data_IF_067372195584
#
_entry.id   IF_067372195584
#
_cell.length_a   1.000
_cell.length_b   1.000
_cell.length_c   1.000
_cell.angle_alpha   90.00
_cell.angle_beta   90.00
_cell.angle_gamma   90.00
#
_symmetry.space_group_name_H-M   'P 1'
#
loop_
_entity.id
_entity.type
_entity.pdbx_description
1 polymer ?
#
# COMPACT_ATOMS: atom_id res chain seq x y z
N UNK A 1 -3.69 -3.52 -21.84
CA UNK A 1 -3.77 -2.41 -20.82
C UNK A 1 -2.81 -2.88 -19.76
N UNK A 2 -2.57 -1.53 -18.77
CA UNK A 2 -1.49 -1.87 -17.60
C UNK A 2 -2.18 -2.80 -16.32
N UNK A 3 -1.11 -3.22 -15.60
CA UNK A 3 -1.98 -4.06 -14.71
C UNK A 3 -1.13 -3.41 -13.45
N UNK A 4 -2.01 -3.68 -12.07
CA UNK A 4 -1.36 -3.53 -11.01
C UNK A 4 -1.74 -4.14 -9.81
N UNK A 5 -1.13 -4.67 -8.99
CA UNK A 5 -1.13 -5.35 -7.81
C UNK A 5 -1.15 -4.33 -6.79
N UNK A 6 -2.07 -4.61 -5.77
CA UNK A 6 -2.43 -4.24 -4.88
C UNK A 6 -2.55 -4.72 -3.73
N UNK A 7 -2.19 -4.55 -2.61
CA UNK A 7 -2.41 -5.04 -1.34
C UNK A 7 -2.97 -4.95 -0.36
N UNK A 8 -3.99 -5.20 0.75
CA UNK A 8 -4.71 -4.47 1.66
C UNK A 8 -6.04 -3.86 0.77
N UNK A 9 -6.31 -4.33 -0.58
CA UNK A 9 -7.61 -3.99 -1.34
C UNK A 9 -8.76 -4.27 -1.32
N UNK A 10 -8.97 -4.67 0.31
CA UNK A 10 -10.99 -5.05 0.50
C UNK A 10 -11.34 -3.68 0.75
N UNK A 11 -10.36 -2.58 1.49
CA UNK A 11 -10.94 -1.33 1.92
C UNK A 11 -9.85 -0.61 1.92
N UNK A 12 -10.55 0.82 2.06
CA UNK A 12 -9.90 1.99 2.59
C UNK A 12 -8.61 2.22 1.72
N UNK A 13 -7.82 2.60 1.66
CA UNK A 13 -6.97 3.64 0.44
C UNK A 13 -6.89 2.29 -0.94
N UNK A 14 -6.58 0.95 -0.54
CA UNK A 14 -6.26 0.30 -1.33
C UNK A 14 -7.56 -0.35 -2.41
N UNK A 15 -8.72 0.03 -1.68
CA UNK A 15 -10.02 0.08 -2.19
C UNK A 15 -10.01 0.94 -3.28
N UNK A 16 -10.11 2.02 -2.58
CA UNK A 16 -10.23 3.47 -3.63
C UNK A 16 -9.29 3.72 -4.63
N UNK A 17 -7.67 3.52 -4.35
CA UNK A 17 -6.92 3.10 -5.75
C UNK A 17 -7.68 2.15 -6.67
N UNK A 18 -8.29 1.06 -5.97
CA UNK A 18 -8.82 -0.07 -7.13
C UNK A 18 -9.76 0.54 -7.69
N UNK A 19 -10.26 1.25 -7.42
CA UNK A 19 -11.72 2.25 -8.21
C UNK A 19 -11.11 3.16 -9.30
N UNK A 20 -10.37 3.92 -8.14
CA UNK A 20 -9.90 4.77 -9.75
C UNK A 20 -8.55 3.88 -10.97
N UNK A 21 -8.38 3.45 -10.64
CA UNK A 21 -7.66 2.31 -11.43
C UNK A 21 -8.37 1.73 -12.71
N UNK A 22 -9.26 1.20 -12.01
CA UNK A 22 -10.67 0.37 -12.69
C UNK A 22 -11.54 1.07 -13.64
N UNK A 23 -11.73 3.13 -13.37
CA UNK A 23 -12.26 3.29 -14.43
C UNK A 23 -11.16 3.90 -15.11
N UNK A 24 -9.97 3.61 -14.94
CA UNK A 24 -8.98 3.86 -15.90
C UNK A 24 -8.52 2.79 -17.00
N UNK A 25 -9.35 1.61 -16.71
CA UNK A 25 -9.18 0.65 -17.48
C UNK A 25 -7.95 -0.24 -17.21
N UNK A 26 -7.74 -0.23 -15.99
CA UNK A 26 -6.58 -1.37 -15.36
C UNK A 26 -6.93 -2.32 -15.19
N UNK A 27 -6.28 -3.54 -15.42
CA UNK A 27 -6.09 -4.77 -14.80
C UNK A 27 -5.62 -5.09 -13.99
N UNK A 28 -6.47 -5.16 -12.55
CA UNK A 28 -6.41 -5.53 -11.10
C UNK A 28 -5.71 -7.09 -10.56
N UNK A 29 -4.96 -7.13 -9.83
CA UNK A 29 -4.82 -8.18 -9.33
C UNK A 29 -4.56 -7.78 -7.61
N UNK A 30 -5.70 -8.16 -6.83
CA UNK A 30 -6.26 -7.31 -5.65
C UNK A 30 -6.10 -8.51 -4.70
N UNK A 31 -5.33 -8.20 -3.64
CA UNK A 31 -5.39 -8.94 -2.21
C UNK A 31 -6.08 -8.01 -0.68
N UNK A 32 -5.72 -9.44 -0.06
CA UNK A 32 -6.47 -9.09 1.45
C UNK A 32 -6.49 -10.20 2.18
N UNK A 33 -6.58 -10.61 3.22
CA UNK A 33 -6.65 -11.26 4.49
C UNK A 33 -8.25 -11.98 4.37
N UNK A 34 -9.07 -11.37 4.59
CA UNK A 34 -10.80 -11.21 4.40
C UNK A 34 -11.05 -11.53 3.14
N UNK A 35 -11.22 -12.79 2.68
CA UNK A 35 -11.35 -13.63 1.78
C UNK A 35 -13.29 -13.03 1.76
N UNK A 36 -14.16 -12.96 2.01
CA UNK A 36 -15.83 -12.99 1.67
C UNK A 36 -15.20 -10.87 1.42
N UNK A 37 -14.61 -10.05 1.96
CA UNK A 37 -14.62 -8.57 2.00
C UNK A 37 -13.55 -8.32 0.48
N UNK A 38 -12.53 -9.07 0.33
CA UNK A 38 -12.12 -9.07 -1.14
C UNK A 38 -12.46 -9.44 -1.93
N UNK A 39 -13.61 -10.60 -2.12
CA UNK A 39 -14.45 -10.75 -3.42
C UNK A 39 -15.63 -9.94 -3.43
N UNK A 40 -16.11 -9.10 -2.27
CA UNK A 40 -17.19 -8.21 -2.90
C UNK A 40 -16.71 -6.80 -3.19
N UNK A 41 -15.53 -6.64 -2.70
CA UNK A 41 -14.58 -5.66 -3.38
C UNK A 41 -13.91 -5.77 -5.20
N UNK A 42 -13.91 -6.97 -5.33
CA UNK A 42 -13.75 -7.61 -6.70
C UNK A 42 -15.03 -7.51 -7.42
N UNK A 43 -16.01 -7.86 -7.14
CA UNK A 43 -17.88 -7.66 -7.69
C UNK A 43 -18.15 -6.55 -7.84
N UNK A 44 -17.32 -5.75 -6.85
CA UNK A 44 -17.73 -3.95 -7.42
C UNK A 44 -17.29 -3.35 -8.46
N UNK A 45 -16.02 -4.20 -8.76
CA UNK A 45 -14.52 -3.66 -9.55
C UNK A 45 -15.13 -3.97 -10.85
N UNK A 46 -15.73 -5.48 -11.60
CA UNK A 46 -15.13 -5.92 -12.64
C UNK A 46 -15.93 -5.70 -13.80
N UNK A 47 -17.38 -4.75 -13.28
CA UNK A 47 -18.22 -3.78 -13.86
C UNK A 47 -16.92 -2.69 -15.03
N UNK A 48 -15.61 -2.60 -14.37
CA UNK A 48 -15.01 -1.58 -14.96
C UNK A 48 -13.73 -1.67 -15.46
N UNK A 49 -13.25 -3.24 -14.65
CA UNK A 49 -11.57 -4.05 -14.98
C UNK A 49 -11.94 -5.07 -14.99
N UNK A 50 -11.25 -5.86 -15.55
CA UNK A 50 -10.07 -7.23 -15.86
C UNK A 50 -9.53 -7.43 -14.15
N UNK A 51 -10.39 -8.26 -13.01
CA UNK A 51 -10.09 -8.57 -11.96
C UNK A 51 -9.71 -9.64 -10.94
N UNK A 52 -8.34 -9.79 -10.28
CA UNK A 52 -8.32 -10.89 -10.08
C UNK A 52 -7.85 -10.58 -8.20
N UNK A 53 -8.91 -11.80 -7.80
CA UNK A 53 -8.56 -11.48 -6.66
C UNK A 53 -8.22 -12.45 -5.70
N UNK A 54 -7.05 -12.26 -4.94
CA UNK A 54 -5.96 -13.76 -4.24
C UNK A 54 -6.01 -13.40 -2.66
N UNK A 55 -6.96 -14.26 -1.72
CA UNK A 55 -6.82 -13.67 -0.38
C UNK A 55 -5.97 -14.62 0.34
N UNK A 56 -5.12 -13.55 1.04
CA UNK A 56 -4.07 -14.63 1.77
C UNK A 56 -3.63 -13.56 3.09
N UNK A 57 -2.72 -13.89 3.30
CA UNK A 57 -1.28 -12.76 3.88
C UNK A 57 -0.60 -12.87 3.48
N UNK A 58 0.02 -11.02 3.49
CA UNK A 58 1.15 -10.43 2.70
C UNK A 58 2.50 -11.13 3.55
N UNK A 59 2.66 -11.59 5.00
CA UNK A 59 3.59 -12.08 5.33
C UNK A 59 4.32 -13.96 4.93
N UNK A 60 2.60 -14.35 4.50
CA UNK A 60 2.78 -15.80 4.23
C UNK A 60 3.66 -15.95 2.38
N UNK A 61 5.02 -16.70 2.79
CA UNK A 61 6.06 -16.63 2.02
C UNK A 61 5.16 -17.51 0.69
N UNK A 62 4.19 -18.54 0.49
CA UNK A 62 2.92 -19.33 -0.34
C UNK A 62 2.36 -18.34 -0.88
N UNK A 63 1.49 -17.04 0.06
CA UNK A 63 0.82 -16.65 -0.62
C UNK A 63 1.55 -15.65 -2.02
N UNK A 64 2.30 -14.97 -1.60
CA UNK A 64 3.48 -14.11 -1.87
C UNK A 64 3.50 -14.78 -3.06
N UNK A 65 3.91 -16.17 -3.57
CA UNK A 65 3.81 -16.82 -5.06
C UNK A 65 2.85 -16.97 -5.42
N UNK A 66 1.02 -17.05 -4.72
CA UNK A 66 -0.09 -17.30 -5.52
C UNK A 66 -0.41 -15.46 -6.29
N UNK A 67 0.05 -14.49 -5.42
CA UNK A 67 0.24 -13.25 -5.68
C UNK A 67 0.82 -12.85 -7.31
N UNK A 68 2.03 -13.60 -7.21
CA UNK A 68 3.21 -13.53 -8.43
C UNK A 68 2.77 -14.33 -9.49
N UNK A 69 2.03 -15.58 -9.56
CA UNK A 69 1.62 -16.48 -10.26
C UNK A 69 0.05 -15.73 -10.71
N UNK A 70 -1.14 -15.19 -10.18
CA UNK A 70 -1.98 -14.26 -10.62
C UNK A 70 -1.17 -13.21 -11.44
N UNK A 71 -0.20 -12.49 -11.21
CA UNK A 71 0.44 -11.33 -11.98
C UNK A 71 0.77 -11.83 -13.26
N UNK A 72 2.03 -13.06 -13.53
CA UNK A 72 2.12 -13.54 -14.57
C UNK A 72 1.33 -13.93 -15.57
N UNK A 73 -0.18 -14.48 -15.19
CA UNK A 73 -1.25 -15.03 -15.81
C UNK A 73 -1.75 -13.63 -16.69
N UNK A 74 -1.63 -12.60 -15.80
CA UNK A 74 -1.71 -10.93 -16.81
C UNK A 74 -0.93 -10.75 -17.83
N UNK A 75 0.42 -11.49 -17.66
CA UNK A 75 1.25 -11.48 -18.55
C UNK A 75 2.28 -10.22 -18.64
N UNK A 76 2.44 -9.03 -17.33
CA UNK A 76 3.03 -7.91 -17.23
C UNK A 76 2.69 -7.47 -15.86
N UNK A 77 3.50 -6.93 -15.25
CA UNK A 77 3.22 -5.88 -14.16
C UNK A 77 3.46 -4.30 -14.22
N UNK A 78 2.85 -3.17 -14.22
CA UNK A 78 3.00 -1.96 -14.25
C UNK A 78 3.23 -1.38 -12.94
N UNK A 79 2.27 -1.54 -12.10
CA UNK A 79 2.21 -0.89 -10.40
C UNK A 79 1.81 -2.07 -9.63
N UNK A 80 2.95 -1.79 -8.73
CA UNK A 80 3.35 -2.69 -7.61
C UNK A 80 2.85 -1.65 -6.29
N UNK A 81 1.39 -1.73 -5.41
CA UNK A 81 1.45 -1.27 -4.50
C UNK A 81 1.36 -1.87 -3.26
N UNK A 82 2.02 -1.84 -2.27
CA UNK A 82 2.29 -2.18 -0.78
C UNK A 82 1.68 -1.20 0.33
N UNK A 83 0.32 -1.45 0.14
CA UNK A 83 -0.73 -0.59 0.96
C UNK A 83 -0.98 -1.14 2.09
N UNK A 84 -1.40 -2.96 2.36
CA UNK A 84 -1.66 -3.89 3.44
C UNK A 84 -0.58 -3.44 4.41
N UNK A 85 -0.88 -3.07 5.68
CA UNK A 85 -0.61 -2.83 7.26
C UNK A 85 -0.93 -3.20 8.15
N UNK A 86 -0.58 -3.13 9.31
CA UNK A 86 -0.88 -3.54 10.63
C UNK A 86 -0.32 -2.38 11.79
N UNK A 87 -0.77 -2.25 13.07
CA UNK A 87 -0.37 -1.45 13.91
C UNK A 87 0.19 -1.76 14.84
N UNK A 88 0.04 -3.57 14.76
CA UNK A 88 0.41 -4.13 16.05
C UNK A 88 -0.39 -4.11 17.15
N UNK A 89 -0.41 -4.20 18.28
CA UNK A 89 -1.16 -4.36 19.57
C UNK A 89 -2.26 -3.22 19.48
N UNK A 90 -3.62 -3.22 19.91
CA UNK A 90 -4.40 -1.95 20.36
C UNK A 90 -5.02 -1.82 21.13
N UNK A 91 -4.70 -1.19 22.44
CA UNK A 91 -4.06 0.12 22.37
C UNK A 91 -2.31 -0.08 22.23
N UNK A 92 -2.28 0.70 21.55
CA UNK A 92 -0.46 0.88 21.07
C UNK A 92 0.02 1.06 22.47
N UNK A 93 0.44 -0.01 22.55
CA UNK A 93 1.69 0.32 24.45
C UNK A 93 2.99 1.66 24.08
N UNK A 94 3.50 1.79 24.95
CA UNK A 94 5.07 2.87 24.84
C UNK A 94 6.01 1.47 24.11
N UNK A 95 6.79 2.16 23.80
CA UNK A 95 7.98 1.26 22.90
C UNK A 95 8.50 0.26 24.09
N UNK A 96 8.87 0.94 25.49
CA UNK A 96 9.52 0.15 26.27
C UNK A 96 8.78 -0.76 27.04
N UNK A 97 7.37 -0.77 26.56
CA UNK A 97 6.71 -2.35 26.85
C UNK A 97 6.05 -3.39 25.68
N UNK A 98 6.70 -2.42 24.49
CA UNK A 98 5.77 -3.27 23.67
C UNK A 98 6.48 -4.94 23.15
N UNK A 99 5.50 -5.53 22.71
CA UNK A 99 6.05 -7.15 23.30
C UNK A 99 6.62 -7.51 21.65
N UNK A 100 7.96 -8.09 21.64
CA UNK A 100 8.58 -8.01 20.79
C UNK A 100 7.99 -8.95 20.11
N UNK A 101 7.14 -10.19 20.21
CA UNK A 101 6.51 -11.26 19.15
C UNK A 101 5.78 -10.20 18.69
N UNK A 102 5.02 -9.40 19.15
CA UNK A 102 3.88 -8.42 18.04
C UNK A 102 4.52 -7.61 17.17
N UNK A 103 6.05 -7.03 18.06
CA UNK A 103 6.37 -6.11 16.87
C UNK A 103 7.21 -6.83 16.21
N UNK A 104 7.54 -8.21 15.60
CA UNK A 104 7.99 -9.21 14.79
C UNK A 104 7.11 -9.35 13.84
N UNK A 105 5.82 -9.70 14.45
CA UNK A 105 4.75 -9.70 13.10
C UNK A 105 4.49 -8.45 12.35
N UNK A 106 4.42 -7.00 13.24
CA UNK A 106 4.32 -5.44 12.61
C UNK A 106 5.17 -5.85 11.55
N UNK A 107 6.64 -6.18 11.61
CA UNK A 107 7.94 -6.25 10.44
C UNK A 107 7.38 -7.07 9.58
N UNK A 108 7.18 -8.27 9.78
CA UNK A 108 6.16 -9.38 8.90
C UNK A 108 5.67 -8.88 7.95
N UNK A 109 4.56 -8.10 8.52
CA UNK A 109 3.71 -7.53 7.27
C UNK A 109 4.18 -6.49 6.92
N UNK A 110 4.41 -5.21 7.10
CA UNK A 110 4.86 -3.88 6.94
C UNK A 110 6.38 -3.61 6.80
N UNK A 111 6.69 -4.24 6.52
CA UNK A 111 8.25 -4.27 6.11
C UNK A 111 9.04 -5.60 5.15
N UNK A 112 8.80 -6.80 5.35
CA UNK A 112 9.11 -7.86 4.89
C UNK A 112 8.21 -8.16 3.63
N UNK A 113 6.62 -7.81 3.86
CA UNK A 113 6.08 -8.83 2.70
C UNK A 113 6.36 -7.89 1.92
N UNK A 114 6.12 -6.63 1.91
CA UNK A 114 6.51 -5.17 0.60
C UNK A 114 7.97 -5.73 0.14
N UNK A 115 9.06 -5.95 0.70
CA UNK A 115 10.22 -6.21 0.04
C UNK A 115 10.33 -7.95 -0.68
N UNK A 116 9.75 -8.69 0.08
CA UNK A 116 9.68 -9.58 -0.82
C UNK A 116 8.51 -9.75 -1.87
N UNK A 117 7.50 -9.02 -1.70
CA UNK A 117 6.66 -8.64 -3.16
C UNK A 117 7.29 -7.82 -4.29
N UNK A 118 8.21 -6.82 -3.72
CA UNK A 118 9.13 -6.37 -5.06
C UNK A 118 10.16 -7.06 -5.45
N UNK A 119 11.03 -7.77 -4.46
CA UNK A 119 12.16 -9.02 -5.11
C UNK A 119 11.06 -9.55 -6.22
N UNK A 120 10.21 -10.42 -5.71
CA UNK A 120 9.49 -11.70 -6.40
C UNK A 120 9.02 -10.57 -8.18
N UNK A 121 8.35 -9.42 -8.00
CA UNK A 121 7.61 -8.77 -8.97
C UNK A 121 8.89 -7.77 -9.61
N UNK A 122 9.85 -7.70 -9.42
CA UNK A 122 11.02 -7.06 -10.07
C UNK A 122 11.20 -7.32 -11.55
N UNK A 123 11.34 -8.82 -11.59
CA UNK A 123 11.31 -9.08 -13.41
C UNK A 123 10.55 -8.34 -14.10
N UNK A 124 9.13 -8.31 -13.52
CA UNK A 124 8.04 -7.96 -14.21
C UNK A 124 8.14 -6.81 -14.77
N UNK A 125 8.05 -5.57 -13.27
CA UNK A 125 8.19 -4.25 -13.35
C UNK A 125 9.02 -4.15 -14.85
N UNK A 126 10.35 -4.39 -14.62
CA UNK A 126 11.63 -4.44 -15.43
C UNK A 126 11.03 -4.43 -16.89
N UNK A 127 10.38 -5.83 -17.30
CA UNK A 127 10.32 -6.05 -18.33
C UNK A 127 9.05 -5.90 -19.21
N UNK A 128 8.46 -4.74 -18.86
CA UNK A 128 7.79 -3.98 -19.21
C UNK A 128 7.52 -3.15 -20.58
N UNK A 129 6.66 -2.44 -20.79
CA UNK A 129 7.23 -1.69 -22.78
C UNK A 129 7.54 -0.47 -21.36
N UNK A 130 6.56 0.12 -20.33
CA UNK A 130 6.84 0.69 -20.01
C UNK A 130 7.93 1.10 -18.81
N UNK A 131 8.17 2.62 -18.29
CA UNK A 131 8.44 2.12 -16.45
C UNK A 131 7.75 1.58 -15.45
N UNK A 132 8.16 0.28 -14.90
CA UNK A 132 7.09 -0.09 -13.99
C UNK A 132 7.71 1.01 -12.23
N UNK A 133 6.28 0.90 -11.34
CA UNK A 133 6.47 1.46 -10.62
C UNK A 133 5.98 0.68 -9.04
N UNK A 134 6.70 1.14 -8.19
CA UNK A 134 6.35 0.67 -6.85
C UNK A 134 6.23 2.02 -5.94
N UNK A 135 4.90 1.63 -5.58
CA UNK A 135 4.50 2.56 -3.81
C UNK A 135 4.69 1.77 -2.82
N UNK A 136 5.12 2.36 -2.29
CA UNK A 136 4.92 1.56 -0.45
C UNK A 136 4.22 2.92 0.04
N UNK A 137 3.19 1.87 1.07
CA UNK A 137 2.42 3.71 1.63
C UNK A 137 2.61 3.44 2.81
N UNK A 138 3.82 4.96 3.32
CA UNK A 138 3.98 5.31 4.40
C UNK A 138 3.36 5.74 5.35
N UNK A 139 3.73 6.61 6.19
CA UNK A 139 3.00 7.55 7.25
C UNK A 139 3.88 8.70 7.71
N UNK A 140 3.19 9.69 8.17
CA UNK A 140 4.11 10.66 9.14
C UNK A 140 5.31 9.72 10.74
N UNK A 141 4.32 8.79 11.13
CA UNK A 141 5.17 8.35 11.67
C UNK A 141 6.61 7.41 11.60
N UNK A 142 6.53 7.53 10.22
CA UNK A 142 7.99 7.11 10.04
C UNK A 142 9.04 8.31 10.33
N UNK A 143 8.90 9.84 10.09
CA UNK A 143 9.78 10.50 10.22
C UNK A 143 9.76 11.35 11.66
N UNK A 144 8.11 11.40 12.46
CA UNK A 144 8.14 11.77 13.48
C UNK A 144 7.62 11.21 14.81
N UNK A 145 8.11 11.07 15.81
CA UNK A 145 8.34 10.32 16.93
C UNK A 145 6.96 10.68 18.15
N UNK A 146 5.93 9.50 18.50
CA UNK A 146 4.61 9.83 18.67
C UNK A 146 4.74 8.71 20.10
N UNK A 147 4.21 9.05 21.04
CA UNK A 147 3.82 8.20 22.31
C UNK A 147 3.12 7.28 21.99
N UNK A 148 3.35 5.89 22.01
CA UNK A 148 2.73 4.73 21.94
C UNK A 148 3.04 4.05 20.52
N UNK A 149 3.47 5.00 19.63
CA UNK A 149 3.51 5.25 17.89
C UNK A 149 5.09 4.15 17.11
N UNK A 150 6.11 3.64 18.51
CA UNK A 150 7.37 3.16 18.42
C UNK A 150 7.13 1.69 17.79
N UNK A 151 6.70 1.23 17.76
CA UNK A 151 6.48 -0.18 17.24
C UNK A 151 5.97 -0.02 15.69
N UNK A 152 4.77 0.56 15.33
CA UNK A 152 4.45 0.75 13.66
C UNK A 152 5.12 2.25 12.91
N UNK A 153 6.14 3.28 14.03
CA UNK A 153 6.30 4.12 13.17
C UNK A 153 7.71 3.46 12.73
N UNK A 154 8.32 2.51 13.71
CA UNK A 154 9.44 2.09 13.30
C UNK A 154 9.34 1.01 11.87
N UNK A 155 8.29 0.37 11.87
CA UNK A 155 8.32 -0.03 10.29
C UNK A 155 8.01 0.56 9.29
N UNK A 156 7.64 1.57 9.48
CA UNK A 156 7.20 2.23 8.43
C UNK A 156 8.69 3.59 7.87
N UNK A 157 9.52 3.97 8.84
CA UNK A 157 10.70 4.32 9.12
C UNK A 157 11.29 3.62 8.03
N UNK A 158 11.46 2.05 8.50
CA UNK A 158 12.14 0.96 8.17
C UNK A 158 11.93 0.75 6.42
N UNK A 159 10.59 1.05 6.32
CA UNK A 159 9.74 0.65 4.70
C UNK A 159 10.53 1.81 4.21
N UNK A 160 10.65 3.03 4.31
CA UNK A 160 10.98 3.84 3.89
C UNK A 160 12.55 4.30 3.61
N UNK A 161 13.40 3.48 4.16
CA UNK A 161 14.79 3.60 4.05
C UNK A 161 14.89 2.28 2.61
N UNK A 162 14.30 1.28 2.99
CA UNK A 162 14.16 0.19 2.02
C UNK A 162 13.68 1.01 0.85
N UNK A 163 12.67 1.55 0.88
CA UNK A 163 12.13 2.40 -0.46
C UNK A 163 13.04 3.17 -1.36
N UNK A 164 13.77 4.09 -0.34
CA UNK A 164 14.76 4.89 -1.05
C UNK A 164 16.36 4.14 -1.72
N UNK A 165 16.59 2.97 -0.90
CA UNK A 165 17.36 2.15 -1.15
C UNK A 165 17.09 1.43 -2.83
N UNK A 166 15.92 0.62 -2.58
CA UNK A 166 15.61 0.69 -3.87
C UNK A 166 15.56 1.28 -5.09
N UNK A 167 15.29 2.63 -5.07
CA UNK A 167 15.26 3.51 -5.56
C UNK A 167 16.05 4.03 -6.54
N UNK A 168 17.92 3.79 -5.48
CA UNK A 168 18.91 3.91 -5.94
C UNK A 168 19.31 2.61 -6.78
N UNK A 169 19.07 1.69 -6.18
CA UNK A 169 19.50 0.15 -6.89
C UNK A 169 18.77 -0.24 -8.12
N UNK A 170 17.26 0.16 -8.19
CA UNK A 170 16.52 0.54 -9.63
C UNK A 170 16.61 1.57 -10.33
N UNK A 171 16.86 1.95 -11.07
CA UNK A 171 17.04 2.72 -11.55
C UNK A 171 15.93 3.07 -12.74
N UNK A 172 15.93 1.89 -13.39
CA UNK A 172 14.49 1.53 -14.29
C UNK A 172 13.34 1.29 -13.74
N UNK A 173 13.05 1.58 -12.78
CA UNK A 173 11.84 1.98 -11.79
C UNK A 173 11.46 3.56 -11.16
N UNK A 174 10.12 3.65 -11.02
CA UNK A 174 9.50 4.70 -10.42
C UNK A 174 9.40 4.07 -9.11
N UNK A 175 10.09 4.33 -7.40
CA UNK A 175 9.73 3.94 -6.47
C UNK A 175 9.28 4.81 -5.46
N UNK A 176 8.41 4.80 -4.46
CA UNK A 176 7.67 5.99 -4.13
C UNK A 176 7.30 5.42 -2.61
N UNK A 177 7.65 6.77 -1.59
CA UNK A 177 7.13 6.21 -0.24
C UNK A 177 6.10 7.51 -0.04
N UNK A 178 5.20 7.14 0.21
CA UNK A 178 3.83 7.67 -0.42
C UNK A 178 2.76 7.91 1.08
N UNK A 179 3.20 8.62 2.06
CA UNK A 179 2.21 9.46 2.65
C UNK A 179 0.96 9.66 2.73
N UNK A 180 -0.23 8.91 2.94
CA UNK A 180 -1.65 9.70 2.63
C UNK A 180 -2.53 10.35 3.66
N UNK A 181 -1.46 10.55 5.05
CA UNK A 181 -2.10 11.72 5.70
C UNK A 181 -3.06 10.69 6.79
N UNK A 182 -3.69 11.20 7.49
CA UNK A 182 -4.95 11.00 8.37
C UNK A 182 -5.96 10.52 7.63
N UNK A 183 -6.74 9.52 7.56
CA UNK A 183 -7.93 8.97 6.76
C UNK A 183 -8.82 8.10 7.45
N UNK A 184 -10.03 8.26 7.45
CA UNK A 184 -11.15 7.73 8.28
C UNK A 184 -11.34 6.31 7.33
N UNK A 185 -10.40 5.33 8.22
CA UNK A 185 -10.19 3.71 8.33
C UNK A 185 -10.28 3.45 9.21
N UNK A 186 -10.41 2.06 8.99
CA UNK A 186 -10.69 0.76 10.05
C UNK A 186 -8.99 1.39 10.89
N UNK A 187 -7.48 1.12 10.32
CA UNK A 187 -6.72 0.96 10.46
C UNK A 187 -6.22 2.18 11.68
N UNK A 188 -7.00 3.63 11.34
CA UNK A 188 -6.95 4.91 11.82
C UNK A 188 -8.17 4.75 13.60
N UNK A 189 -8.74 3.84 13.21
CA UNK A 189 -9.98 3.86 14.23
C UNK A 189 -9.38 2.53 15.00
N UNK A 190 -9.17 2.30 14.57
CA UNK A 190 -7.50 0.81 15.74
C UNK A 190 -6.50 2.07 16.31
N UNK A 191 -5.87 2.61 15.94
CA UNK A 191 -5.02 3.68 16.29
C UNK A 191 -5.13 4.69 17.44
N UNK A 192 -7.05 4.82 17.24
CA UNK A 192 -7.33 6.05 18.60
C UNK A 192 -8.71 5.14 19.35
N UNK A 193 -8.40 3.67 19.73
CA UNK A 193 -10.25 3.45 20.03
C UNK A 193 -10.59 4.45 20.82
N UNK A 194 -12.01 4.36 20.74
CA UNK A 194 -13.10 5.16 21.29
C UNK A 194 -13.44 6.96 21.11
N UNK A 195 -12.11 7.45 19.95
CA UNK A 195 -12.30 8.17 19.48
C UNK A 195 -13.42 8.11 18.16
N UNK A 196 -14.14 9.70 17.89
CA UNK A 196 -14.61 10.20 16.85
C UNK A 196 -13.58 10.45 15.68
N UNK A 197 -13.16 9.43 14.74
CA UNK A 197 -12.50 9.78 13.73
C UNK A 197 -13.22 10.21 11.96
N UNK A 198 -14.16 10.53 12.46
CA UNK A 198 -15.27 10.86 11.06
C UNK A 198 -15.12 12.27 10.36
N UNK A 199 -14.43 12.77 11.15
CA UNK A 199 -13.93 14.10 10.74
C UNK A 199 -12.57 14.44 9.59
N UNK A 200 -11.80 12.47 9.81
CA UNK A 200 -10.95 12.38 8.75
C UNK A 200 -11.33 12.76 7.33
N UNK A 201 -10.47 13.14 6.37
CA UNK A 201 -11.07 12.62 5.01
C UNK A 201 -11.16 11.04 4.90
N UNK A 202 -11.98 10.70 3.38
CA UNK A 202 -12.14 9.46 3.03
C UNK A 202 -10.93 8.78 2.25
N UNK A 203 -10.71 7.60 2.16
CA UNK A 203 -9.75 7.38 1.55
C UNK A 203 -9.98 7.53 0.28
N UNK A 204 -11.01 7.62 -0.37
CA UNK A 204 -11.83 8.28 -1.81
C UNK A 204 -11.27 9.69 -2.39
N UNK A 205 -10.82 10.32 -1.19
CA UNK A 205 -10.41 11.81 -1.30
C UNK A 205 -8.75 12.08 -1.86
N UNK A 206 -8.27 10.57 -0.99
CA UNK A 206 -6.49 10.82 -1.36
C UNK A 206 -6.12 10.08 -2.19
N UNK A 207 -6.79 9.30 -2.60
CA UNK A 207 -6.68 8.05 -4.03
C UNK A 207 -6.23 8.95 -5.26
N UNK A 208 -6.88 9.83 -5.60
CA UNK A 208 -6.41 11.20 -6.68
C UNK A 208 -5.12 11.63 -6.46
N UNK A 209 -4.72 12.06 -5.70
CA UNK A 209 -3.57 12.78 -5.22
C UNK A 209 -2.40 11.32 -5.10
N UNK A 210 -2.31 10.11 -4.88
CA UNK A 210 -1.55 9.40 -5.46
C UNK A 210 -1.84 8.59 -7.12
N UNK A 211 -2.78 9.03 -7.65
CA UNK A 211 -3.04 9.07 -9.17
C UNK A 211 -2.33 10.26 -9.31
N UNK A 212 -2.02 10.91 -9.44
CA UNK A 212 -0.97 12.46 -9.69
C UNK A 212 0.28 12.19 -9.61
N UNK A 213 0.67 11.67 -8.43
CA UNK A 213 2.07 10.85 -8.43
C UNK A 213 2.29 10.50 -9.70
N UNK A 214 1.36 9.22 -10.12
CA UNK A 214 1.82 7.85 -10.62
C UNK A 214 1.94 8.77 -11.81
N UNK A 215 0.64 9.46 -12.36
CA UNK A 215 0.72 10.61 -13.98
C UNK A 215 1.67 11.43 -13.97
N UNK A 216 2.16 11.83 -12.95
CA UNK A 216 3.32 13.34 -12.96
C UNK A 216 5.00 12.24 -13.27
N UNK A 217 4.89 11.27 -12.29
CA UNK A 217 6.12 10.55 -12.67
C UNK A 217 7.33 11.40 -12.01
N UNK A 218 7.50 12.14 -10.99
CA UNK A 218 8.18 12.90 -10.28
C UNK A 218 9.50 11.66 -9.68
N UNK A 219 11.14 12.72 -9.72
CA UNK A 219 11.61 11.31 -9.28
C UNK A 219 11.81 10.47 -7.97
N UNK A 220 11.70 9.21 -8.30
CA UNK A 220 11.97 8.26 -6.62
C UNK A 220 12.14 9.01 -5.28
N UNK A 221 11.06 9.26 -4.78
CA UNK A 221 11.26 9.55 -3.61
C UNK A 221 10.09 9.17 -2.39
N UNK A 222 10.17 9.59 -1.15
CA UNK A 222 9.04 10.09 -0.18
C UNK A 222 8.28 11.65 -0.43
N UNK A 223 7.06 11.22 -1.07
CA UNK A 223 6.14 12.32 -0.95
C UNK A 223 4.69 12.08 -0.31
N UNK A 224 4.01 13.02 0.18
CA UNK A 224 2.78 13.19 0.22
C UNK A 224 1.86 13.48 -0.15
N UNK A 225 0.23 13.07 0.62
CA UNK A 225 -0.75 13.60 -0.16
C UNK A 225 -0.56 14.89 -0.33
N UNK A 226 0.00 16.26 0.66
CA UNK A 226 -0.29 17.42 0.09
C UNK A 226 -0.05 18.04 -0.91
N UNK A 227 1.36 17.33 -1.08
CA UNK A 227 1.82 17.33 -2.75
C UNK A 227 1.46 17.37 -3.66
N UNK A 228 0.47 16.56 -3.87
CA UNK A 228 0.03 16.11 -5.10
C UNK A 228 -1.78 16.53 -4.48
N UNK A 229 -2.49 17.25 -3.52
CA UNK A 229 -3.68 17.76 -3.34
C UNK A 229 -3.98 18.64 -4.45
N UNK A 230 -5.03 18.74 -5.19
CA UNK A 230 -5.51 19.47 -5.99
C UNK A 230 -5.45 20.79 -5.16
N UNK A 231 -4.89 22.31 -5.99
CA UNK A 231 -5.66 23.45 -5.34
C UNK A 231 -6.95 23.65 -5.00
N UNK A 232 -7.73 23.24 -3.87
CA UNK A 232 -8.63 23.99 -3.70
C UNK A 232 -8.68 25.37 -4.56
N UNK A 233 -9.62 25.25 -5.72
CA UNK A 233 -9.72 26.90 -6.30
C UNK A 233 -10.95 27.06 -5.53
N UNK A 234 -10.52 28.28 -4.15
CA UNK A 234 -11.59 28.35 -3.79
C UNK A 234 -12.43 29.90 -4.36
#
# INVERSE_FOLDING_TARGET
>A
MPVALITGASRGLGLALAHALAVRSWTLVLDARGAADLARAADELRPGADVTAVAGDVADPVHRRELLDAVRESGRLDLLVNNASVLGPSPMPPIADHPLAELARTYEVNVFGPLALAQLTLPLLLGGPDRGAVVNISSDAAVNAYPGWGGYGSTKAALDHVTATLAVEQPGLDVYAFDPGDMNTELHRQAFPGEDVSDRPAAATVAPALLRLLDERPASGRYTVAEFASAVTS
#
